data_IF_410878144746
#
_entry.id   IF_410878144746
#
_cell.length_a   1.000
_cell.length_b   1.000
_cell.length_c   1.000
_cell.angle_alpha   90.00
_cell.angle_beta   90.00
_cell.angle_gamma   90.00
#
_symmetry.space_group_name_H-M   'P 1'
#
loop_
_entity.id
_entity.type
_entity.pdbx_description
1 polymer ?
#
# COMPACT_ATOMS: atom_id res chain seq x y z
N UNK A 1 10.63 10.34 -13.08
CA UNK A 1 10.31 9.10 -12.38
C UNK A 1 10.08 8.73 -11.39
N UNK A 2 9.30 7.85 -10.28
CA UNK A 2 9.05 7.25 -8.99
C UNK A 2 10.31 6.57 -8.76
N UNK A 3 10.53 6.63 -7.32
CA UNK A 3 11.93 5.47 -6.87
C UNK A 3 10.75 4.41 -6.11
N UNK A 4 10.67 3.45 -6.84
CA UNK A 4 9.80 2.38 -6.44
C UNK A 4 10.81 1.59 -4.75
N UNK A 5 12.09 2.12 -4.54
CA UNK A 5 12.70 1.45 -3.34
C UNK A 5 12.07 1.75 -2.31
N UNK A 6 11.75 2.90 -2.05
CA UNK A 6 10.72 3.48 -0.89
C UNK A 6 9.80 2.44 -0.63
N UNK A 7 9.18 1.53 -1.73
CA UNK A 7 8.12 0.37 -1.23
C UNK A 7 8.98 -0.36 -0.55
N UNK A 8 10.05 -1.01 -0.69
CA UNK A 8 10.87 -1.73 0.03
C UNK A 8 10.78 -1.63 1.70
N UNK A 9 10.76 -2.53 2.45
CA UNK A 9 10.84 -2.82 3.99
C UNK A 9 12.56 -1.93 4.49
N UNK A 10 12.71 -0.85 4.60
CA UNK A 10 14.22 -0.12 4.79
C UNK A 10 14.70 -1.42 5.82
N UNK A 11 14.46 -1.68 6.95
CA UNK A 11 14.92 -2.15 8.39
C UNK A 11 14.79 -4.25 8.37
N UNK A 12 14.72 -4.31 7.35
CA UNK A 12 14.64 -5.51 7.18
C UNK A 12 15.77 -6.44 7.16
N UNK A 13 16.89 -6.03 6.87
CA UNK A 13 18.60 -6.16 6.39
C UNK A 13 19.70 -6.61 7.93
N UNK A 14 19.18 -8.20 8.48
CA UNK A 14 19.40 -8.59 8.91
C UNK A 14 20.57 -8.97 8.38
N UNK A 15 22.54 -8.99 8.68
CA UNK A 15 23.62 -9.11 8.09
C UNK A 15 23.60 -11.05 7.80
N UNK A 16 22.84 -11.88 8.85
CA UNK A 16 23.30 -13.03 8.87
C UNK A 16 21.94 -13.90 8.00
N UNK A 17 20.93 -13.31 7.03
CA UNK A 17 20.27 -14.01 6.92
C UNK A 17 20.54 -14.07 5.59
N UNK A 18 20.50 -15.52 4.66
CA UNK A 18 20.48 -15.42 3.38
C UNK A 18 19.00 -15.54 3.03
N UNK A 19 18.47 -14.22 2.58
CA UNK A 19 17.48 -13.85 2.24
C UNK A 19 17.13 -12.53 2.36
N UNK A 20 17.19 -11.42 1.05
CA UNK A 20 16.18 -10.34 1.46
C UNK A 20 14.92 -10.65 1.47
N UNK A 21 14.62 -9.95 2.95
CA UNK A 21 12.84 -9.99 3.30
C UNK A 21 12.53 -8.55 2.52
N UNK A 22 12.66 -8.27 1.36
CA UNK A 22 12.27 -7.28 0.91
C UNK A 22 12.19 -7.82 -0.58
N UNK A 23 10.60 -7.51 -1.15
CA UNK A 23 10.39 -7.61 -2.38
C UNK A 23 10.64 -8.85 -2.56
N UNK A 24 9.05 -10.33 -2.48
CA UNK A 24 8.66 -11.56 -2.90
C UNK A 24 8.79 -10.93 -4.38
N UNK A 25 9.45 -11.35 -5.14
CA UNK A 25 9.63 -12.18 -6.27
C UNK A 25 8.80 -13.06 -6.47
N UNK A 26 7.75 -13.40 -7.22
CA UNK A 26 7.01 -14.51 -7.76
C UNK A 26 7.16 -14.22 -8.98
N UNK A 27 7.65 -15.46 -9.68
CA UNK A 27 7.45 -15.84 -11.05
C UNK A 27 6.57 -16.20 -11.16
N UNK A 28 5.74 -15.83 -12.04
CA UNK A 28 3.70 -16.39 -12.56
C UNK A 28 3.99 -17.38 -13.82
N UNK A 29 4.21 -18.50 -14.08
CA UNK A 29 4.05 -19.25 -15.40
C UNK A 29 2.47 -18.69 -15.34
N UNK A 30 2.03 -18.35 -17.22
CA UNK A 30 1.25 -18.18 -17.91
C UNK A 30 -0.62 -19.28 -17.30
N UNK A 31 -0.96 -18.87 -16.74
CA UNK A 31 -1.92 -20.08 -16.02
C UNK A 31 -2.57 -20.47 -17.46
N UNK A 32 -2.67 -19.79 -18.45
CA UNK A 32 -3.92 -20.50 -19.39
C UNK A 32 -3.35 -20.53 -21.25
N UNK A 33 -1.81 -20.59 -21.00
CA UNK A 33 -1.04 -20.52 -21.92
C UNK A 33 -0.30 -22.39 -22.03
N UNK A 34 -1.16 -23.04 -22.20
CA UNK A 34 -0.34 -24.56 -22.56
C UNK A 34 0.30 -24.80 -23.48
N UNK A 35 1.66 -25.56 -23.85
CA UNK A 35 1.95 -25.65 -24.86
C UNK A 35 1.70 -25.97 -25.91
N UNK A 36 0.96 -25.75 -27.20
CA UNK A 36 0.30 -26.35 -27.71
C UNK A 36 1.51 -27.11 -28.77
N UNK A 37 1.96 -28.08 -28.71
CA UNK A 37 2.48 -28.85 -29.31
C UNK A 37 1.93 -29.93 -30.03
N UNK A 38 1.84 -29.56 -31.97
CA UNK A 38 1.23 -30.28 -33.08
C UNK A 38 1.12 -31.64 -33.08
N UNK A 39 -0.06 -32.05 -32.85
CA UNK A 39 -0.86 -33.62 -32.09
C UNK A 39 0.04 -34.27 -33.28
N UNK A 40 0.92 -34.57 -32.78
CA UNK A 40 2.06 -35.77 -33.45
C UNK A 40 1.18 -37.39 -34.45
N UNK A 41 1.07 -37.11 -35.67
CA UNK A 41 0.54 -38.33 -35.80
C UNK A 41 2.02 -39.22 -36.16
N UNK A 42 1.66 -40.52 -36.15
CA UNK A 42 2.85 -41.72 -36.23
C UNK A 42 4.19 -41.55 -36.80
N UNK A 43 5.30 -42.02 -36.16
CA UNK A 43 6.45 -42.06 -36.19
C UNK A 43 7.11 -41.71 -37.04
N UNK A 44 7.64 -40.74 -38.12
CA UNK A 44 8.47 -40.43 -39.18
C UNK A 44 9.24 -41.76 -40.41
N UNK A 45 8.48 -42.04 -41.35
CA UNK A 45 9.02 -42.48 -42.51
C UNK A 45 10.72 -42.25 -42.20
N UNK A 46 11.73 -42.97 -42.41
CA UNK A 46 12.78 -42.69 -42.28
C UNK A 46 13.40 -42.04 -42.95
N UNK A 47 12.85 -41.32 -44.52
CA UNK A 47 13.17 -39.84 -45.13
C UNK A 47 12.58 -38.79 -44.93
N UNK A 48 11.71 -38.65 -43.76
CA UNK A 48 10.93 -37.95 -43.63
C UNK A 48 11.21 -36.74 -42.31
N UNK A 49 12.32 -37.50 -41.66
CA UNK A 49 13.01 -36.89 -40.63
C UNK A 49 13.44 -35.38 -40.23
N UNK A 50 14.22 -35.35 -41.66
CA UNK A 50 14.63 -33.84 -41.67
C UNK A 50 13.21 -33.09 -41.30
N UNK A 51 12.18 -32.75 -42.06
CA UNK A 51 11.35 -32.22 -41.82
C UNK A 51 10.81 -32.32 -40.62
N UNK A 52 10.37 -33.74 -39.93
CA UNK A 52 9.79 -34.03 -38.33
C UNK A 52 10.91 -32.83 -37.53
N UNK A 53 12.32 -32.76 -37.83
CA UNK A 53 13.14 -32.04 -36.75
C UNK A 53 12.72 -30.68 -36.80
N UNK A 54 12.16 -29.98 -38.05
CA UNK A 54 12.38 -28.56 -38.80
C UNK A 54 11.13 -28.30 -38.31
N UNK A 55 9.90 -29.41 -37.77
CA UNK A 55 8.87 -28.86 -37.92
C UNK A 55 8.90 -28.72 -36.08
N UNK A 56 9.24 -29.24 -35.24
CA UNK A 56 9.52 -29.92 -33.97
C UNK A 56 9.99 -28.60 -33.74
N UNK A 57 11.12 -28.20 -34.33
CA UNK A 57 12.26 -26.82 -34.04
C UNK A 57 11.67 -25.72 -33.97
N UNK A 58 10.49 -25.36 -34.96
CA UNK A 58 9.86 -24.40 -35.14
C UNK A 58 8.93 -24.34 -33.98
N UNK A 59 8.25 -25.34 -33.58
CA UNK A 59 7.34 -25.37 -32.72
C UNK A 59 8.05 -24.85 -31.69
N UNK A 60 8.87 -25.53 -31.02
CA UNK A 60 9.73 -25.09 -30.11
C UNK A 60 10.27 -23.33 -29.43
N UNK A 61 10.50 -23.14 -30.93
CA UNK A 61 11.21 -21.88 -30.76
C UNK A 61 10.12 -20.94 -30.90
N UNK A 62 9.23 -20.98 -30.65
CA UNK A 62 7.98 -19.94 -31.29
C UNK A 62 7.39 -20.56 -29.79
N UNK A 63 7.27 -21.24 -28.71
CA UNK A 63 6.43 -21.61 -27.55
C UNK A 63 6.07 -20.77 -26.46
N UNK A 64 5.33 -19.81 -26.30
CA UNK A 64 4.97 -18.83 -25.52
C UNK A 64 4.84 -19.32 -23.75
N UNK A 65 5.06 -20.32 -23.98
CA UNK A 65 5.13 -20.61 -22.74
C UNK A 65 7.13 -20.75 -21.96
N UNK A 66 7.86 -21.09 -23.09
CA UNK A 66 8.99 -20.65 -22.42
C UNK A 66 9.50 -19.48 -21.65
N UNK A 67 10.75 -19.38 -20.97
CA UNK A 67 11.11 -18.45 -20.04
C UNK A 67 11.63 -16.93 -21.01
N UNK A 68 11.89 -15.89 -20.22
CA UNK A 68 11.61 -15.44 -18.84
C UNK A 68 9.87 -15.72 -18.77
N UNK A 69 9.34 -15.50 -17.93
CA UNK A 69 8.14 -15.24 -17.23
C UNK A 69 8.10 -14.17 -16.28
N UNK A 70 6.96 -13.34 -16.81
CA UNK A 70 6.47 -12.40 -15.90
C UNK A 70 6.60 -12.53 -14.16
N UNK A 71 7.35 -11.30 -13.42
CA UNK A 71 7.44 -11.26 -12.34
C UNK A 71 6.76 -10.55 -11.53
N UNK A 72 5.93 -10.77 -10.63
CA UNK A 72 4.89 -9.70 -9.69
C UNK A 72 6.08 -9.51 -8.47
N UNK A 73 6.48 -7.65 -8.36
CA UNK A 73 6.54 -7.21 -7.06
C UNK A 73 5.40 -7.09 -5.79
N UNK A 74 5.46 -7.44 -5.21
CA UNK A 74 4.60 -7.52 -3.93
C UNK A 74 5.62 -6.29 -2.99
N UNK A 75 4.38 -5.69 -2.06
CA UNK A 75 5.23 -4.44 -1.81
C UNK A 75 3.69 -4.38 -0.59
N UNK A 76 4.61 -4.00 0.66
CA UNK A 76 3.15 -4.05 1.46
C UNK A 76 4.70 -3.32 2.98
N UNK A 77 5.01 -2.50 2.33
CA UNK A 77 5.94 -1.27 3.43
C UNK A 77 4.66 -0.34 3.68
N UNK A 78 3.75 -0.62 5.21
CA UNK A 78 3.06 0.61 5.61
C UNK A 78 3.94 1.86 6.01
N UNK A 79 5.05 1.65 6.08
CA UNK A 79 6.14 2.93 6.99
C UNK A 79 6.41 2.69 8.47
N UNK A 80 7.24 3.33 9.02
CA UNK A 80 7.41 3.70 10.21
C UNK A 80 6.75 3.49 11.60
N UNK A 81 5.54 3.83 11.78
CA UNK A 81 4.67 4.54 12.50
C UNK A 81 4.66 6.01 12.76
N UNK A 82 5.75 6.93 12.14
CA UNK A 82 5.61 8.35 12.35
C UNK A 82 4.69 8.82 13.12
N UNK A 83 4.79 9.58 14.15
CA UNK A 83 4.31 10.89 14.89
C UNK A 83 4.07 11.83 13.58
N UNK A 84 2.58 12.10 13.45
CA UNK A 84 2.37 13.17 12.79
C UNK A 84 3.10 14.86 13.23
N UNK A 85 3.86 14.86 14.22
CA UNK A 85 3.68 15.62 14.90
C UNK A 85 2.86 16.78 15.65
N UNK A 86 3.48 17.48 15.63
CA UNK A 86 2.18 18.76 16.65
C UNK A 86 1.09 19.23 15.18
N UNK A 87 0.00 19.07 15.60
CA UNK A 87 -1.31 19.67 15.61
C UNK A 87 -1.67 20.90 15.68
N UNK A 88 -2.34 21.77 14.99
CA UNK A 88 -2.87 23.30 15.83
C UNK A 88 -3.69 23.40 16.32
N UNK A 89 -3.91 23.68 17.61
CA UNK A 89 -5.07 23.04 18.68
C UNK A 89 -6.55 24.15 17.18
N UNK A 90 -7.30 23.59 17.82
CA UNK A 90 -8.89 23.88 17.00
C UNK A 90 -9.40 25.30 17.67
N UNK A 91 -8.31 25.45 18.98
CA UNK A 91 -8.78 26.73 19.51
C UNK A 91 -9.11 28.01 18.75
N UNK A 92 -10.31 28.50 18.43
CA UNK A 92 -10.80 29.81 18.20
C UNK A 92 -10.15 30.59 19.43
N UNK A 93 -9.30 31.87 18.93
CA UNK A 93 -8.71 32.26 19.87
C UNK A 93 -10.19 33.25 20.51
N UNK A 94 -9.84 32.67 22.24
CA UNK A 94 -10.61 33.25 23.37
C UNK A 94 -10.26 34.48 23.55
N UNK A 95 -10.50 35.20 21.86
CA UNK A 95 -10.16 37.00 22.21
C UNK A 95 -11.30 37.49 23.24
N UNK A 96 -10.46 37.50 24.78
CA UNK A 96 -11.07 37.89 25.42
C UNK A 96 -12.38 38.29 25.66
N UNK A 97 -13.55 37.47 25.46
CA UNK A 97 -15.02 37.06 25.25
C UNK A 97 -15.05 37.98 26.85
N UNK A 98 -15.85 39.33 26.35
CA UNK A 98 -16.28 40.42 27.13
C UNK A 98 -16.62 39.59 28.48
N UNK A 99 -16.35 39.39 29.97
CA UNK A 99 -16.88 39.26 31.23
C UNK A 99 -17.64 39.50 32.10
N UNK A 100 -18.60 39.86 31.01
CA UNK A 100 -19.97 40.46 31.33
C UNK A 100 -20.92 38.90 31.59
N UNK A 101 -21.34 39.22 32.93
CA UNK A 101 -22.02 37.79 33.44
C UNK A 101 -23.51 38.27 33.44
N UNK A 102 -24.32 39.89 33.35
CA UNK A 102 -25.62 40.07 33.59
C UNK A 102 -26.37 39.06 33.56
N UNK A 103 -26.31 37.76 32.80
CA UNK A 103 -27.29 37.03 32.62
C UNK A 103 -26.95 35.73 33.56
N UNK A 104 -26.52 36.41 34.11
CA UNK A 104 -26.77 35.48 35.80
C UNK A 104 -27.74 35.96 36.86
N UNK A 105 -27.83 37.22 36.23
CA UNK A 105 -29.33 37.83 37.14
C UNK A 105 -31.19 37.15 36.80
N UNK A 106 -30.81 37.10 35.57
CA UNK A 106 -32.04 36.01 35.28
C UNK A 106 -32.00 34.63 35.85
N UNK A 107 -30.95 34.26 35.55
CA UNK A 107 -30.74 32.30 35.99
C UNK A 107 -31.63 31.82 37.51
N UNK A 108 -32.29 33.23 38.33
CA UNK A 108 -32.90 32.66 39.16
C UNK A 108 -31.81 32.40 40.85
N UNK A 109 -32.92 32.54 42.12
CA UNK A 109 -32.48 32.46 42.96
C UNK A 109 -31.11 31.55 43.67
N UNK A 110 -31.17 30.59 42.61
CA UNK A 110 -30.15 29.38 42.95
C UNK A 110 -28.66 30.04 42.60
N UNK A 111 -28.36 30.96 41.39
CA UNK A 111 -27.33 31.43 40.75
C UNK A 111 -27.13 33.18 41.17
N UNK A 112 -28.01 33.46 42.22
CA UNK A 112 -27.80 34.84 42.84
C UNK A 112 -26.21 35.21 43.93
N UNK A 113 -25.75 33.96 44.59
CA UNK A 113 -24.65 33.93 44.61
C UNK A 113 -23.96 34.50 44.04
N UNK A 114 -23.83 33.61 42.45
CA UNK A 114 -22.92 34.17 41.34
C UNK A 114 -23.26 35.16 40.58
N UNK A 115 -23.99 36.26 40.47
CA UNK A 115 -24.65 37.20 40.00
C UNK A 115 -24.60 38.13 41.03
N UNK A 116 -24.14 38.17 42.42
CA UNK A 116 -23.40 38.88 43.01
C UNK A 116 -22.06 39.40 43.28
N UNK A 117 -21.42 38.02 42.72
CA UNK A 117 -19.98 38.45 42.49
C UNK A 117 -19.47 38.22 41.62
N UNK A 118 -20.31 38.48 40.07
CA UNK A 118 -19.93 38.46 38.52
C UNK A 118 -20.23 39.58 37.91
N UNK A 119 -21.60 39.93 38.15
CA UNK A 119 -22.89 40.92 37.60
C UNK A 119 -22.50 42.55 37.97
N UNK A 120 -21.25 42.76 37.95
CA UNK A 120 -21.06 44.50 38.44
C UNK A 120 -21.90 45.05 39.30
N UNK A 121 -22.02 44.43 40.43
CA UNK A 121 -22.14 45.44 41.37
C UNK A 121 -20.92 46.22 42.76
N UNK A 122 -20.77 47.65 42.53
CA UNK A 122 -20.26 48.27 43.16
C UNK A 122 -21.06 48.15 44.66
N UNK A 123 -20.30 47.65 45.61
CA UNK A 123 -20.34 48.63 46.95
C UNK A 123 -19.31 48.83 47.55
#
# INVERSE_FOLDING_TARGET
DYDLSQLQQPDTVEPDAIKPVGIRRLDERPIHAEPQYPVRSAAPHPGDIGDFINEGLKAADNDPTAPPYDSLLVFDYEGSGSTAGSLSSLNSSSSGGEQDYDYLNDWGPRFKKLADMYGGGDD
#
